data_IF_718268203555
#
_entry.id   IF_718268203555
#
_cell.length_a   1.000
_cell.length_b   1.000
_cell.length_c   1.000
_cell.angle_alpha   90.00
_cell.angle_beta   90.00
_cell.angle_gamma   90.00
#
_symmetry.space_group_name_H-M   'P 1'
#
loop_
_entity.id
_entity.type
_entity.pdbx_description
1 polymer ?
#
# COMPACT_ATOMS: atom_id res chain seq x y z
N UNK A 1 9.97 -5.23 6.55
CA UNK A 1 8.93 -4.94 5.74
C UNK A 1 7.70 -4.86 7.33
N UNK A 2 6.64 -3.87 6.65
CA UNK A 2 5.60 -3.57 7.85
C UNK A 2 4.88 -3.99 7.13
N UNK A 3 4.02 -4.90 8.44
CA UNK A 3 2.57 -5.82 8.24
C UNK A 3 1.17 -4.43 8.09
N UNK A 4 0.74 -4.94 6.62
CA UNK A 4 -0.19 -3.97 6.49
C UNK A 4 -1.48 -5.12 5.93
N UNK A 5 -2.98 -5.37 5.99
CA UNK A 5 -3.74 -5.35 5.47
C UNK A 5 -4.27 -5.49 4.18
N UNK A 6 -4.38 -6.11 3.26
CA UNK A 6 -5.02 -5.55 1.78
C UNK A 6 -6.97 -5.35 2.09
N UNK A 7 -7.00 -4.10 1.70
CA UNK A 7 -8.76 -4.21 1.90
C UNK A 7 -9.96 -4.23 0.49
N UNK A 8 -8.59 -3.58 -0.32
CA UNK A 8 -9.35 -3.79 -1.96
C UNK A 8 -7.79 -3.45 -3.01
N UNK A 9 -7.54 -3.99 -3.74
CA UNK A 9 -7.18 -4.49 -5.35
C UNK A 9 -7.74 -4.22 -6.34
N UNK A 10 -7.49 -2.95 -6.98
CA UNK A 10 -7.57 -2.99 -8.41
C UNK A 10 -6.42 -3.16 -9.58
N UNK A 11 -6.53 -3.13 -10.42
CA UNK A 11 -5.66 -2.55 -11.75
C UNK A 11 -4.85 -1.59 -11.52
N UNK A 12 -5.40 -0.37 -10.79
CA UNK A 12 -4.90 0.70 -10.88
C UNK A 12 -4.78 1.12 -9.58
N UNK A 13 -4.81 0.47 -8.52
CA UNK A 13 -4.65 1.33 -7.43
C UNK A 13 -4.87 0.17 -6.19
N UNK A 14 -4.68 0.25 -4.69
CA UNK A 14 -4.96 -0.58 -3.80
C UNK A 14 -5.39 0.26 -2.28
N UNK A 15 -6.27 0.02 -1.86
CA UNK A 15 -6.51 0.40 -0.35
C UNK A 15 -5.69 -0.70 0.65
N UNK A 16 -5.24 -0.18 1.78
CA UNK A 16 -4.70 -1.35 2.46
C UNK A 16 -4.94 -0.42 3.92
N UNK A 17 -4.79 -1.55 5.08
CA UNK A 17 -4.38 -1.00 6.34
C UNK A 17 -3.57 -1.00 6.90
N UNK A 18 -3.16 -0.28 7.42
CA UNK A 18 -1.57 -0.22 8.37
C UNK A 18 -1.40 0.39 9.66
N UNK A 19 -0.82 -0.36 10.41
CA UNK A 19 -0.65 0.80 11.54
C UNK A 19 0.50 1.57 11.69
N UNK A 20 0.03 2.50 11.98
CA UNK A 20 0.55 4.14 11.96
C UNK A 20 1.00 4.24 10.22
N UNK A 21 -0.49 4.34 9.67
CA UNK A 21 -0.15 4.87 8.47
C UNK A 21 0.40 6.02 7.94
N UNK A 22 0.19 7.39 9.01
CA UNK A 22 1.14 8.70 8.73
C UNK A 22 2.59 8.14 8.76
N UNK A 23 3.27 7.16 9.27
CA UNK A 23 4.53 7.04 8.77
C UNK A 23 5.09 6.11 7.37
N UNK A 24 4.17 5.81 6.72
CA UNK A 24 3.87 5.43 5.50
C UNK A 24 4.72 6.57 4.68
N UNK A 25 5.62 6.37 3.68
CA UNK A 25 5.80 7.25 2.65
C UNK A 25 4.79 7.68 1.75
N UNK A 26 5.11 9.07 1.26
CA UNK A 26 4.31 8.99 -0.38
C UNK A 26 4.41 7.88 -1.47
N UNK A 27 5.69 7.50 -1.45
CA UNK A 27 5.49 6.30 -2.34
C UNK A 27 6.64 5.23 -1.87
N UNK A 28 5.88 3.90 -1.85
CA UNK A 28 6.19 2.87 -1.55
C UNK A 28 6.09 1.76 -2.13
N UNK A 29 6.47 0.47 -2.30
CA UNK A 29 6.47 -0.60 -2.97
C UNK A 29 5.95 -1.78 -2.02
N UNK A 30 4.88 -2.36 -2.81
CA UNK A 30 3.43 -2.87 -2.16
C UNK A 30 4.59 -4.36 -2.72
N UNK A 31 4.40 -5.73 -1.84
CA UNK A 31 4.86 -6.92 -2.03
C UNK A 31 3.73 -7.59 -2.21
N UNK A 32 3.28 -8.37 -3.51
CA UNK A 32 2.22 -8.99 -3.87
C UNK A 32 2.28 -10.36 -3.63
N UNK A 33 3.53 -11.13 -3.47
CA UNK A 33 4.21 -12.59 -3.75
C UNK A 33 5.05 -12.89 -2.09
N UNK A 34 4.53 -13.70 -1.74
CA UNK A 34 5.01 -14.41 -0.72
C UNK A 34 6.79 -14.18 -0.36
N UNK A 35 7.50 -14.34 -1.55
CA UNK A 35 9.09 -14.98 -1.81
C UNK A 35 9.78 -13.44 -2.22
N UNK A 36 8.42 -12.23 -2.09
CA UNK A 36 9.05 -10.41 -2.58
C UNK A 36 9.67 -10.54 -4.17
N UNK A 37 9.45 -11.49 -4.80
CA UNK A 37 9.75 -11.67 -6.51
C UNK A 37 9.19 -11.01 -7.17
N UNK A 38 7.45 -10.09 -6.92
CA UNK A 38 7.19 -9.32 -7.12
C UNK A 38 6.48 -8.61 -6.13
N UNK A 39 6.76 -7.02 -6.68
CA UNK A 39 6.25 -5.66 -6.43
C UNK A 39 6.32 -4.23 -7.18
N UNK A 40 4.68 -3.77 -6.63
CA UNK A 40 4.64 -2.62 -7.40
C UNK A 40 5.00 -1.34 -6.75
N UNK A 41 5.05 -0.58 -7.67
CA UNK A 41 5.64 1.40 -6.71
C UNK A 41 4.12 1.88 -6.63
N UNK A 42 3.30 2.14 -5.66
CA UNK A 42 2.53 3.03 -5.69
C UNK A 42 2.66 4.36 -5.16
N UNK A 43 1.98 5.20 -4.99
CA UNK A 43 1.68 6.38 -4.69
C UNK A 43 0.51 6.79 -3.84
N UNK A 44 0.64 7.12 -2.59
CA UNK A 44 -0.74 7.84 -1.77
C UNK A 44 -1.11 8.42 -2.15
N UNK A 45 -2.39 8.66 -2.77
CA UNK A 45 -3.64 9.55 -2.78
C UNK A 45 -4.48 9.95 -1.63
N UNK A 46 -4.24 9.06 -0.64
CA UNK A 46 -5.25 9.87 0.65
C UNK A 46 -4.72 8.72 1.95
N UNK A 47 -5.08 9.40 2.83
CA UNK A 47 -4.88 8.92 4.09
C UNK A 47 -5.45 8.83 4.95
N UNK A 48 -6.46 7.72 6.07
CA UNK A 48 -7.50 8.36 6.94
C UNK A 48 -7.70 7.16 8.03
N UNK A 49 -6.47 8.06 9.18
CA UNK A 49 -6.65 6.87 10.40
C UNK A 49 -5.82 6.13 10.17
N UNK A 50 -5.84 4.37 9.90
CA UNK A 50 -4.80 3.39 10.12
C UNK A 50 -5.31 3.29 8.15
N UNK A 51 -5.49 3.73 7.58
CA UNK A 51 -5.72 3.09 6.07
C UNK A 51 -5.77 4.19 4.85
N UNK A 52 -4.79 3.77 3.78
CA UNK A 52 -4.64 4.05 2.97
C UNK A 52 -4.90 3.96 1.63
N UNK A 53 -4.66 4.58 0.78
CA UNK A 53 -5.37 4.72 -0.48
C UNK A 53 -4.32 5.02 -1.41
N UNK A 54 -3.88 4.33 -2.44
CA UNK A 54 -2.84 4.59 -3.28
C UNK A 54 -3.14 3.90 -4.50
N UNK A 55 -2.43 4.83 -5.57
CA UNK A 55 -2.17 4.29 -7.08
C UNK A 55 -1.05 3.64 -7.41
N UNK A 56 -0.89 3.15 -8.14
CA UNK A 56 0.15 2.35 -8.63
C UNK A 56 0.86 3.12 -9.82
N UNK A 57 1.93 3.06 -10.07
CA UNK A 57 2.60 4.06 -10.92
C UNK A 57 3.77 3.24 -11.64
#
# INVERSE_FOLDING_TARGET
MRPCNMVDLSDTGVQITVHAAEAVPGVFTLLLSRDASFGRRARVKWRRGSQIGAEFI
#
